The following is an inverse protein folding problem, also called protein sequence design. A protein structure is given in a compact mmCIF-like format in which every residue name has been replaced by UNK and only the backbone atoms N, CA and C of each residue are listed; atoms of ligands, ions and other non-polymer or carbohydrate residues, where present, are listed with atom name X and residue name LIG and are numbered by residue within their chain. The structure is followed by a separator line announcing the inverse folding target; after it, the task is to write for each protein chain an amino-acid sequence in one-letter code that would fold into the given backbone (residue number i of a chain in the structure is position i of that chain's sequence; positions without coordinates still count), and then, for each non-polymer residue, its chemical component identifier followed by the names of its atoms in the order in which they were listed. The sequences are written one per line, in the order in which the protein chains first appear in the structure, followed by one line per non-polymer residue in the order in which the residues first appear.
data_IF_185172229548
#
_entry.id   IF_185172229548
#
_cell.length_a   1.000
_cell.length_b   1.000
_cell.length_c   1.000
_cell.angle_alpha   90.00
_cell.angle_beta   90.00
_cell.angle_gamma   90.00
#
_symmetry.space_group_name_H-M   'P 1'
#
loop_
_entity.id
_entity.type
_entity.pdbx_description
1 polymer ?
#
# COMPACT_ATOMS: atom_id res chain seq x y z
N UNK A 1 1.90 2.94 12.19
CA UNK A 1 2.33 2.26 10.69
C UNK A 1 2.41 1.19 11.03
N UNK A 2 3.20 0.21 12.08
CA UNK A 2 3.33 -1.00 11.96
C UNK A 2 1.94 -1.83 11.58
N UNK A 3 0.93 -1.22 12.48
CA UNK A 3 -0.81 -2.34 12.77
C UNK A 3 -1.45 -2.29 11.17
N UNK A 4 -1.33 -0.88 10.81
CA UNK A 4 -1.77 -0.99 8.76
C UNK A 4 -1.00 -1.91 8.45
N UNK A 5 0.36 -2.10 8.20
CA UNK A 5 1.29 -2.69 7.42
C UNK A 5 1.31 -4.46 7.84
N UNK A 6 0.82 -4.32 9.18
CA UNK A 6 0.46 -5.86 9.66
C UNK A 6 -0.63 -6.50 8.77
N UNK A 7 -1.38 -5.64 9.27
CA UNK A 7 -3.07 -5.75 8.53
C UNK A 7 -3.14 -6.18 7.03
N UNK A 8 -2.19 -5.10 6.24
CA UNK A 8 -2.23 -6.01 4.53
C UNK A 8 -1.31 -6.63 4.56
N UNK A 9 -0.23 -7.22 5.56
CA UNK A 9 0.69 -8.62 5.18
C UNK A 9 -0.95 -9.64 5.22
N UNK A 10 -1.48 -9.21 6.47
CA UNK A 10 -2.62 -10.66 6.57
C UNK A 10 -3.49 -10.55 5.87
N UNK A 11 -3.94 -9.72 4.89
CA UNK A 11 -4.83 -9.25 4.29
C UNK A 11 -4.35 -10.42 2.69
N UNK A 12 -2.52 -9.96 2.39
CA UNK A 12 -1.83 -10.90 1.20
C UNK A 12 -1.62 -11.98 1.57
N UNK A 13 -1.54 -12.83 2.90
CA UNK A 13 -1.57 -14.44 2.81
C UNK A 13 -2.96 -15.30 2.43
N UNK A 14 -4.38 -14.70 2.08
CA UNK A 14 -5.14 -15.11 1.67
C UNK A 14 -4.94 -16.08 0.43
N UNK A 15 -5.36 -16.85 0.33
CA UNK A 15 -5.68 -17.64 -1.12
C UNK A 15 -6.23 -16.70 -2.28
N UNK A 16 -6.85 -15.92 -2.51
CA UNK A 16 -7.66 -15.15 -3.04
C UNK A 16 -6.96 -13.53 -2.91
N UNK A 17 -6.43 -13.00 -4.36
CA UNK A 17 -6.78 -10.99 -4.05
C UNK A 17 -7.46 -10.46 -3.44
N UNK A 18 -7.50 -9.59 -3.05
CA UNK A 18 -8.82 -8.93 -2.45
C UNK A 18 -9.47 -8.07 -3.61
N UNK A 19 -10.76 -7.99 -3.45
CA UNK A 19 -12.22 -7.52 -4.55
C UNK A 19 -11.57 -6.14 -5.32
N UNK A 20 -11.18 -6.35 -6.54
CA UNK A 20 -11.59 -4.35 -6.93
C UNK A 20 -9.74 -4.54 -6.91
N UNK A 21 -8.48 -5.29 -6.38
CA UNK A 21 -7.36 -4.94 -6.61
C UNK A 21 -7.11 -4.35 -8.55
N UNK A 22 -7.41 -4.78 -8.99
CA UNK A 22 -6.82 -4.41 -10.68
C UNK A 22 -7.46 -3.08 -10.71
N UNK A 23 -8.33 -2.68 -10.61
CA UNK A 23 -8.66 -1.34 -10.54
C UNK A 23 -7.91 -0.11 -9.43
N UNK A 24 -7.70 -0.37 -8.49
CA UNK A 24 -7.15 -0.17 -7.50
C UNK A 24 -5.47 0.14 -7.84
N UNK A 25 -4.80 -0.81 -8.05
CA UNK A 25 -3.47 -0.41 -8.78
C UNK A 25 -3.35 0.00 -10.19
N UNK A 26 -4.43 0.13 -10.91
CA UNK A 26 -4.48 0.80 -12.46
C UNK A 26 -4.35 2.03 -12.18
N UNK A 27 -4.94 2.52 -10.93
CA UNK A 27 -5.50 3.45 -10.28
C UNK A 27 -4.07 4.45 -9.90
N UNK A 28 -3.47 3.24 -8.90
CA UNK A 28 -2.32 3.78 -8.04
C UNK A 28 -1.32 4.13 -9.32
N UNK A 29 -1.04 3.53 -10.30
CA UNK A 29 -0.21 3.68 -11.17
C UNK A 29 -0.22 4.83 -12.12
N UNK A 30 -1.49 5.30 -12.33
CA UNK A 30 -1.80 6.42 -12.96
C UNK A 30 -1.86 7.34 -12.57
N UNK A 31 -2.35 7.57 -11.59
CA UNK A 31 -3.07 8.51 -11.19
C UNK A 31 -2.16 9.11 -9.80
N UNK A 32 -0.95 7.93 -9.36
CA UNK A 32 0.09 7.81 -8.08
C UNK A 32 1.30 7.58 -8.71
N UNK A 33 1.85 7.87 -10.08
CA UNK A 33 3.07 7.35 -10.37
C UNK A 33 4.17 6.84 -9.65
N UNK A 34 4.42 8.39 -8.99
CA UNK A 34 5.28 8.23 -7.96
C UNK A 34 5.68 7.66 -7.02
N UNK A 35 4.22 7.61 -6.44
CA UNK A 35 3.80 6.75 -5.21
C UNK A 35 4.10 4.93 -5.51
N UNK A 36 3.29 4.89 -6.82
CA UNK A 36 3.65 3.24 -7.63
C UNK A 36 5.30 3.03 -7.41
N UNK A 37 6.15 4.06 -8.01
CA UNK A 37 7.02 3.71 -8.22
C UNK A 37 8.23 3.91 -7.15
N UNK A 38 7.86 4.93 -6.51
CA UNK A 38 8.64 5.41 -5.21
C UNK A 38 9.04 4.09 -4.11
N UNK A 39 7.93 3.02 -4.17
CA UNK A 39 7.84 2.22 -3.18
C UNK A 39 9.58 1.80 -2.19
N UNK A 40 9.14 1.11 -1.01
CA UNK A 40 10.33 0.27 -0.56
C UNK A 40 10.24 -1.17 -0.59
N UNK A 41 11.82 -1.07 -1.63
CA UNK A 41 11.38 -3.25 -1.74
C UNK A 41 10.87 -3.98 -0.50
N UNK A 42 12.09 -3.70 0.64
CA UNK A 42 11.68 -4.63 1.87
C UNK A 42 10.24 -4.26 2.63
N UNK A 43 9.77 -2.98 2.76
CA UNK A 43 8.27 -3.40 2.93
C UNK A 43 7.58 -4.14 1.99
N UNK A 44 8.00 -3.60 0.79
CA UNK A 44 6.34 -4.65 -0.08
C UNK A 44 7.19 -6.13 -0.11
N UNK A 45 8.15 -6.69 0.47
CA UNK A 45 8.83 -7.98 0.24
C UNK A 45 7.80 -8.71 1.45
N UNK A 46 8.36 -7.59 3.16
CA UNK A 46 7.15 -8.22 4.02
C UNK A 46 6.17 -8.44 3.99
N UNK A 47 5.35 -7.55 3.62
CA UNK A 47 3.95 -7.52 3.04
C UNK A 47 3.85 -8.82 2.27
N UNK A 48 3.99 -8.92 1.19
CA UNK A 48 4.12 -10.02 0.41
C UNK A 48 4.40 -11.16 0.69
N UNK A 49 4.98 -11.48 2.19
CA UNK A 49 5.08 -12.57 2.93
C UNK A 49 6.81 -13.31 2.48
N UNK A 50 7.41 -12.45 1.65
CA UNK A 50 8.28 -13.12 1.27
C UNK A 50 9.48 -12.97 2.22
N UNK A 51 10.38 -14.64 2.02
CA UNK A 51 11.84 -14.68 2.87
C UNK A 51 12.34 -14.14 2.25
N UNK A 52 13.69 -13.07 2.69
CA UNK A 52 14.91 -12.81 1.81
C UNK A 52 15.38 -12.40 3.52
N UNK A 53 17.13 -12.28 2.50
CA UNK A 53 17.86 -12.40 3.57
C UNK A 53 18.45 -11.02 3.40
N UNK A 54 18.90 -10.14 4.55
CA UNK A 54 19.39 -8.84 4.09
C UNK A 54 21.17 -9.01 3.37
N UNK A 55 21.33 -7.82 2.94
CA UNK A 55 21.89 -7.69 1.61
C UNK A 55 22.28 -6.11 1.71
N UNK A 56 24.16 -5.62 1.78
CA UNK A 56 24.14 -4.68 1.18
C UNK A 56 24.63 -3.77 -0.33
N UNK A 57 24.03 -4.96 -0.70
CA UNK A 57 24.42 -4.50 -2.43
C UNK A 57 22.90 -3.10 -2.36
N UNK A 58 24.09 -2.10 -3.12
CA UNK A 58 23.51 -0.81 -4.10
C UNK A 58 22.38 -1.35 -4.99
N UNK A 59 21.22 -0.94 -4.56
CA UNK A 59 19.90 -0.32 -5.03
C UNK A 59 19.38 -1.86 -5.08
N UNK A 60 19.42 -2.78 -3.93
CA UNK A 60 19.19 -4.04 -3.11
C UNK A 60 17.39 -3.94 -3.13
N UNK A 61 17.24 -4.74 -4.05
CA UNK A 61 15.46 -4.91 -3.72
C UNK A 61 14.93 -6.41 -3.43
N UNK A 62 14.37 -7.00 -2.30
CA UNK A 62 14.30 -8.70 -2.36
C UNK A 62 12.91 -8.87 -2.65
N UNK A 63 11.80 -7.98 -3.09
CA UNK A 63 11.28 -7.88 -3.88
C UNK A 63 11.54 -7.87 -5.34
N UNK A 64 11.78 -7.59 -6.04
CA UNK A 64 12.69 -7.97 -7.19
C UNK A 64 13.17 -8.93 -7.33
N UNK A 65 13.94 -9.50 -6.37
CA UNK A 65 14.31 -10.78 -6.41
C UNK A 65 13.39 -12.08 -6.28
N UNK A 66 12.45 -11.77 -5.36
CA UNK A 66 11.27 -12.72 -5.34
C UNK A 66 10.58 -12.85 -6.56
N UNK A 67 10.02 -11.73 -7.61
CA UNK A 67 9.39 -11.96 -9.03
C UNK A 67 10.22 -12.59 -10.14
N UNK A 68 11.84 -12.39 -10.19
CA UNK A 68 12.77 -12.79 -10.62
C UNK A 68 12.89 -14.25 -10.55
N UNK A 69 12.42 -15.08 -9.23
CA UNK A 69 12.47 -16.67 -9.01
C UNK A 69 10.82 -17.45 -9.22
N UNK A 70 10.00 -16.60 -9.08
CA UNK A 70 8.62 -17.08 -9.58
C UNK A 70 7.38 -15.99 -9.93
N UNK A 71 6.86 -16.86 -10.69
CA UNK A 71 5.92 -16.24 -11.71
C UNK A 71 4.14 -16.65 -10.93
N UNK A 72 4.88 -17.08 -9.49
CA UNK A 72 3.77 -17.70 -9.20
C UNK A 72 2.87 -16.52 -8.31
N UNK A 73 1.34 -16.51 -8.54
CA UNK A 73 0.20 -15.15 -8.08
C UNK A 73 1.11 -13.92 -7.71
N UNK A 74 1.92 -13.26 -9.05
CA UNK A 74 2.14 -11.89 -9.34
C UNK A 74 1.53 -10.51 -8.81
N UNK A 75 0.11 -10.56 -8.92
CA UNK A 75 -0.70 -10.18 -8.30
C UNK A 75 -0.87 -9.87 -6.49
N UNK A 76 -0.18 -11.08 -5.88
CA UNK A 76 -0.03 -10.28 -4.44
C UNK A 76 1.32 -9.25 -4.53
N UNK A 77 2.00 -9.26 -5.07
CA UNK A 77 3.79 -8.73 -5.25
C UNK A 77 3.44 -7.35 -5.60
N UNK A 78 2.34 -7.32 -6.95
CA UNK A 78 2.37 -6.09 -7.42
C UNK A 78 0.97 -5.01 -6.20
N UNK A 79 0.62 -6.09 -5.75
CA UNK A 79 -0.47 -4.93 -4.85
C UNK A 79 0.32 -5.36 -3.48
N UNK A 80 1.18 -5.45 -2.86
CA UNK A 80 2.03 -5.71 -2.00
C UNK A 80 3.18 -4.56 -1.82
N UNK A 81 3.87 -4.30 -3.53
CA UNK A 81 4.40 -2.91 -4.04
C UNK A 81 3.62 -1.75 -3.75
N UNK A 82 2.29 -1.48 -4.21
CA UNK A 82 1.42 -0.61 -4.70
C UNK A 82 0.89 0.14 -2.91
N UNK A 83 1.02 -0.86 -1.79
CA UNK A 83 0.64 -0.53 -0.76
C UNK A 83 1.78 0.31 -0.36
N UNK A 84 3.35 -0.88 -0.52
CA UNK A 84 4.15 -0.16 0.12
C UNK A 84 4.53 1.59 -0.08
N UNK A 85 4.47 1.82 -1.18
CA UNK A 85 4.06 3.02 -1.95
C UNK A 85 3.42 3.86 -1.22
N UNK A 86 2.01 3.72 -0.81
CA UNK A 86 1.32 4.72 -0.34
C UNK A 86 1.49 5.16 1.19
N UNK A 87 2.41 3.51 1.86
CA UNK A 87 2.60 3.28 3.51
C UNK A 87 4.04 4.44 3.30
N UNK A 88 4.66 4.95 2.61
CA UNK A 88 5.56 5.49 2.50
C UNK A 88 5.35 7.18 2.52
N UNK A 89 4.13 7.19 1.42
CA UNK A 89 3.28 8.69 1.95
C UNK A 89 2.41 9.06 3.02
N UNK A 90 2.02 8.41 4.00
CA UNK A 90 1.25 8.70 5.11
C UNK A 90 2.25 8.41 6.18
N UNK A 91 2.81 9.74 6.79
CA UNK A 91 3.75 10.60 7.95
C UNK A 91 2.83 10.06 9.28
N UNK A 92 3.34 10.17 10.65
CA UNK A 92 2.39 10.59 11.63
C UNK A 92 1.77 11.62 12.14
N UNK A 93 2.06 12.78 11.01
CA UNK A 93 1.60 13.95 11.41
C UNK A 93 0.71 14.34 10.00
N UNK A 94 0.91 13.06 8.70
CA UNK A 94 -0.35 13.68 7.47
C UNK A 94 -1.58 14.04 8.11
N UNK A 95 -2.20 13.28 8.85
CA UNK A 95 -3.38 13.96 9.09
C UNK A 95 -3.97 15.35 9.51
N UNK A 96 -2.31 16.16 9.87
CA UNK A 96 -2.84 17.67 9.60
C UNK A 96 -2.67 18.72 8.12
N UNK A 97 -2.17 17.65 7.27
CA UNK A 97 -2.45 17.90 5.56
C UNK A 97 -3.17 16.60 5.23
N UNK A 98 -3.88 16.07 5.36
CA UNK A 98 -4.14 15.18 4.28
C UNK A 98 -4.15 15.17 2.46
N UNK A 99 -3.70 14.16 1.87
CA UNK A 99 -3.54 14.49 0.87
C UNK A 99 -4.57 13.37 -0.22
N UNK A 100 -4.91 13.16 -1.37
CA UNK A 100 -5.55 12.71 -2.19
C UNK A 100 -4.82 11.12 -1.98
N UNK A 101 -3.65 11.51 -2.20
CA UNK A 101 -3.08 10.11 -2.37
C UNK A 101 -3.46 9.41 -0.90
N UNK A 102 -3.53 9.90 0.56
CA UNK A 102 -3.80 8.93 1.64
C UNK A 102 -5.25 8.68 1.58
N UNK A 103 -6.00 9.53 1.10
CA UNK A 103 -7.52 9.31 1.05
C UNK A 103 -7.73 8.15 0.23
N UNK A 104 -7.36 8.05 -0.95
CA UNK A 104 -7.46 6.88 -1.89
C UNK A 104 -6.95 5.13 -1.61
N UNK A 105 -5.56 5.38 -1.08
CA UNK A 105 -5.20 3.96 -0.46
C UNK A 105 -5.93 4.19 1.35
N UNK A 106 -5.99 4.57 1.94
CA UNK A 106 -7.36 4.83 2.75
C UNK A 106 -8.43 4.20 3.28
N UNK A 107 -9.25 4.45 2.51
CA UNK A 107 -10.40 4.22 1.58
C UNK A 107 -10.37 2.78 1.13
N UNK A 108 -9.36 2.32 -0.15
CA UNK A 108 -9.51 1.21 -0.30
C UNK A 108 -9.21 0.09 0.77
N UNK A 109 -8.35 0.28 1.79
CA UNK A 109 -7.97 -0.52 2.51
C UNK A 109 -9.20 -0.95 3.64
N UNK A 110 -10.35 0.36 3.36
CA UNK A 110 -11.27 0.07 4.70
C UNK A 110 -12.49 -0.46 3.55
N UNK A 111 -12.11 -0.41 2.07
CA UNK A 111 -13.08 -1.33 1.20
C UNK A 111 -12.75 -2.12 1.71
N UNK A 112 -11.67 -3.03 1.89
CA UNK A 112 -11.14 -4.47 2.29
C UNK A 112 -11.34 -5.20 3.42
N UNK A 113 -11.56 -4.35 4.48
CA UNK A 113 -12.17 -4.27 5.89
C UNK A 113 -11.25 -4.23 6.70
N UNK A 114 -10.34 -3.28 6.50
CA UNK A 114 -9.36 -2.48 7.12
C UNK A 114 -10.37 -1.47 8.14
N UNK A 115 -10.17 -1.45 9.22
CA UNK A 115 -10.75 -0.61 10.81
C UNK A 115 -9.93 0.70 10.63
N UNK A 116 -10.21 1.44 10.22
CA UNK A 116 -9.10 2.78 10.15
C UNK A 116 -9.39 3.26 11.93
N UNK A 117 -8.30 3.67 12.52
CA UNK A 117 -8.42 4.34 13.82
C UNK A 117 -8.94 5.63 13.44
N UNK A 118 -9.14 6.40 14.65
CA UNK A 118 -9.11 8.01 14.83
C UNK A 118 -8.91 8.71 13.81
N UNK A 119 -7.51 9.02 13.90
CA UNK A 119 -6.31 9.33 13.29
C UNK A 119 -6.54 9.44 11.90
N UNK A 120 -7.01 8.15 11.11
CA UNK A 120 -6.90 7.86 9.98
C UNK A 120 -8.21 8.24 9.57
N UNK A 121 -9.46 8.31 10.29
CA UNK A 121 -10.63 8.67 10.09
C UNK A 121 -10.63 9.85 9.82
N UNK A 122 -9.71 11.19 10.67
CA UNK A 122 -9.59 12.54 10.17
C UNK A 122 -8.76 12.87 8.70
N UNK A 123 -8.22 12.17 8.40
CA UNK A 123 -7.77 11.97 6.98
C UNK A 123 -8.64 11.63 6.00
N UNK A 124 -9.59 10.60 5.79
CA UNK A 124 -10.42 10.06 5.12
C UNK A 124 -11.85 11.13 5.27
N UNK A 125 -11.92 11.66 5.90
CA UNK A 125 -12.89 12.59 6.23
C UNK A 125 -12.93 14.10 5.92
N UNK A 126 -11.25 14.35 5.55
CA UNK A 126 -11.02 15.75 4.84
C UNK A 126 -11.31 15.22 3.73
N UNK A 127 -11.72 14.60 2.71
CA UNK A 127 -11.99 14.88 1.44
C UNK A 127 -13.79 14.62 1.22
N UNK A 128 -14.82 14.51 2.00
CA UNK A 128 -15.84 14.60 2.00
C UNK A 128 -15.69 15.83 2.17
N UNK A 129 -15.35 16.76 3.39
CA UNK A 129 -15.60 18.27 3.53
C UNK A 129 -15.37 18.96 2.07
N UNK A 130 -14.12 18.79 1.30
CA UNK A 130 -13.87 19.50 0.27
C UNK A 130 -15.41 18.96 -0.64
N UNK A 131 -15.73 17.79 -1.00
CA UNK A 131 -16.56 17.93 -1.84
C UNK A 131 -17.93 18.28 -1.44
N UNK A 132 -18.02 18.94 -0.13
CA UNK A 132 -19.39 19.61 0.18
C UNK A 132 -19.28 21.07 -0.60
N UNK A 133 -18.37 21.34 -0.40
CA UNK A 133 -18.13 23.16 -0.29
C UNK A 133 -18.18 23.25 -2.01
N UNK A 134 -18.11 22.46 -3.20
CA UNK A 134 -17.82 22.69 -4.31
C UNK A 134 -19.35 22.45 -5.21
#
# INVERSE_FOLDING_TARGET
TTVRREWVKNLLAKKQAPKGWQYFTVHAITHHSETASGYEGKVAAEMAGVKFEESNQWAWNPLRDHVAKTTTRPEFSLIALICAGYEKTIQKDSWRSPSQTHRDYLNQLVLWGYTASEVEKIIIDSGEKAKTAE
#
